data_IF_416360203355
#
_entry.id   IF_416360203355
#
_cell.length_a   1.000
_cell.length_b   1.000
_cell.length_c   1.000
_cell.angle_alpha   90.00
_cell.angle_beta   90.00
_cell.angle_gamma   90.00
#
_symmetry.space_group_name_H-M   'P 1'
#
loop_
_entity.id
_entity.type
_entity.pdbx_description
1 polymer ?
#
# COMPACT_ATOMS: atom_id res chain seq x y z
N UNK A 1 -14.05 12.63 10.59
CA UNK A 1 -13.27 12.55 12.13
C UNK A 1 -12.20 11.38 10.92
N UNK A 2 -11.06 11.73 11.21
CA UNK A 2 -10.15 10.86 10.78
C UNK A 2 -9.94 9.41 11.66
N UNK A 3 -9.98 7.72 10.72
CA UNK A 3 -9.65 7.15 11.34
C UNK A 3 -9.01 6.43 12.02
N UNK A 4 -9.27 5.91 13.37
CA UNK A 4 -8.21 5.19 14.01
C UNK A 4 -7.36 4.31 13.65
N UNK A 5 -5.52 4.03 13.88
CA UNK A 5 -4.41 3.94 12.80
C UNK A 5 -4.84 2.45 12.89
N UNK A 6 -5.55 1.84 14.14
CA UNK A 6 -5.86 0.51 13.79
C UNK A 6 -6.71 -0.66 12.77
N UNK A 7 -7.80 0.95 12.86
CA UNK A 7 -8.70 0.26 11.67
C UNK A 7 -8.16 0.73 10.36
N UNK A 8 -7.26 1.53 10.16
CA UNK A 8 -6.75 2.00 8.76
C UNK A 8 -5.93 0.64 8.10
N UNK A 9 -5.03 0.47 9.38
CA UNK A 9 -4.08 -0.91 9.23
C UNK A 9 -4.98 -2.10 8.95
N UNK A 10 -6.36 -2.59 9.70
CA UNK A 10 -6.85 -3.68 9.37
C UNK A 10 -7.37 -3.70 7.50
N UNK A 11 -7.91 -2.92 7.37
CA UNK A 11 -8.42 -2.54 5.84
C UNK A 11 -7.18 -2.57 5.12
N UNK A 12 -6.20 -1.91 5.52
CA UNK A 12 -5.76 -2.12 4.54
C UNK A 12 -5.10 -3.52 3.96
N UNK A 13 -4.30 -3.95 5.02
CA UNK A 13 -4.00 -5.48 4.63
C UNK A 13 -5.19 -6.71 4.73
N UNK A 14 -6.37 -5.87 4.86
CA UNK A 14 -7.36 -7.01 4.32
C UNK A 14 -7.40 -6.67 2.32
N UNK A 15 -7.47 -5.45 2.62
CA UNK A 15 -7.42 -4.74 0.62
C UNK A 15 -6.04 -5.26 0.12
N UNK A 16 -5.03 -5.41 0.24
CA UNK A 16 -4.41 -5.31 -0.11
C UNK A 16 -3.35 -7.06 -0.30
N UNK A 17 -4.00 -7.87 -1.84
CA UNK A 17 -4.19 -9.15 -1.89
C UNK A 17 -2.90 -9.62 -2.35
N UNK A 18 -2.36 -8.86 -2.72
CA UNK A 18 -0.87 -9.09 -3.32
C UNK A 18 0.52 -8.79 -2.22
N UNK A 19 1.58 -9.68 -2.66
CA UNK A 19 2.60 -9.43 -1.75
C UNK A 19 3.33 -8.64 -2.33
N UNK A 20 4.51 -8.00 -1.88
CA UNK A 20 5.31 -6.56 -2.52
C UNK A 20 5.61 -7.34 -3.90
N UNK A 21 6.36 -8.53 -3.92
CA UNK A 21 7.13 -8.59 -5.32
C UNK A 21 5.94 -8.38 -6.31
N UNK A 22 4.61 -9.55 -6.27
CA UNK A 22 3.87 -9.20 -7.14
C UNK A 22 3.52 -7.65 -7.80
N UNK A 23 3.42 -6.83 -6.60
CA UNK A 23 3.62 -5.12 -6.53
C UNK A 23 4.33 -4.43 -7.67
N UNK A 24 5.87 -5.08 -7.23
CA UNK A 24 6.45 -4.18 -7.97
C UNK A 24 6.59 -4.92 -9.25
N UNK A 25 6.42 -5.81 -9.59
CA UNK A 25 6.41 -6.48 -10.90
C UNK A 25 5.28 -6.24 -11.28
N UNK A 26 4.07 -5.79 -11.13
CA UNK A 26 2.71 -5.02 -11.33
C UNK A 26 2.93 -3.58 -11.97
N UNK A 27 3.88 -3.04 -10.92
CA UNK A 27 4.14 -1.41 -11.19
C UNK A 27 5.11 -1.43 -12.60
N UNK A 28 6.25 -2.07 -12.65
CA UNK A 28 7.23 -2.02 -13.73
C UNK A 28 6.84 -2.49 -15.26
N UNK A 29 5.45 -3.37 -15.22
CA UNK A 29 4.94 -3.99 -15.97
C UNK A 29 4.48 -3.08 -17.25
N UNK A 30 4.33 -3.57 -18.38
CA UNK A 30 3.82 -2.21 -19.46
C UNK A 30 2.53 -2.20 -18.95
N UNK A 31 1.49 -2.75 -18.34
CA UNK A 31 -0.06 -3.10 -18.48
C UNK A 31 0.03 -1.32 -17.05
N UNK A 32 1.09 -1.62 -16.09
CA UNK A 32 0.40 -0.21 -15.34
C UNK A 32 1.15 0.86 -15.77
N UNK A 33 2.11 1.19 -16.96
CA UNK A 33 1.97 2.13 -17.45
C UNK A 33 0.79 3.04 -18.72
N UNK A 34 0.25 1.67 -18.57
CA UNK A 34 -0.92 2.24 -19.34
C UNK A 34 -2.44 2.06 -18.65
N UNK A 35 -2.22 2.24 -17.25
CA UNK A 35 -3.31 1.95 -16.41
C UNK A 35 -3.81 2.97 -15.51
N UNK A 36 -3.32 4.26 -16.42
CA UNK A 36 -3.71 5.38 -15.16
C UNK A 36 -2.72 6.72 -14.99
N UNK A 37 -3.02 7.88 -14.62
CA UNK A 37 -2.70 8.52 -14.34
C UNK A 37 -1.45 8.46 -13.19
N UNK A 38 -0.57 8.63 -13.60
CA UNK A 38 1.20 7.94 -12.22
C UNK A 38 0.77 8.32 -10.56
N UNK A 39 0.02 9.17 -10.12
CA UNK A 39 -0.84 8.32 -9.14
C UNK A 39 -1.07 6.99 -8.61
N UNK A 40 -2.02 6.33 -9.21
CA UNK A 40 -2.05 4.93 -8.90
C UNK A 40 -0.69 4.17 -9.13
N UNK A 41 0.45 4.49 -9.82
CA UNK A 41 1.21 3.56 -10.30
C UNK A 41 2.55 4.47 -9.00
N UNK A 42 2.30 5.39 -8.11
CA UNK A 42 3.48 5.69 -7.01
C UNK A 42 2.85 5.29 -6.08
N UNK A 43 1.06 5.20 -6.13
CA UNK A 43 0.89 4.43 -5.12
C UNK A 43 0.90 3.05 -4.60
N UNK A 44 1.23 2.59 -5.71
CA UNK A 44 1.45 1.13 -5.85
C UNK A 44 3.05 0.62 -5.66
N UNK A 45 3.50 1.54 -6.10
CA UNK A 45 5.05 1.66 -5.37
C UNK A 45 5.56 1.43 -3.93
N UNK A 46 4.16 2.38 -3.56
CA UNK A 46 4.36 2.64 -2.09
C UNK A 46 3.94 1.38 -1.59
N UNK A 47 2.92 1.55 -1.92
CA UNK A 47 2.15 -0.16 -0.70
C UNK A 47 3.58 -1.59 -0.78
N UNK A 48 4.28 -1.44 -2.22
CA UNK A 48 5.03 -2.60 -2.31
C UNK A 48 6.22 -2.43 -1.59
N UNK A 49 6.87 -0.86 -0.68
CA UNK A 49 7.93 -0.25 0.03
C UNK A 49 7.30 -0.77 1.21
N UNK A 50 6.01 -0.21 1.17
CA UNK A 50 5.60 -0.72 2.99
C UNK A 50 5.50 -1.97 3.30
N UNK A 51 5.18 -3.16 2.14
CA UNK A 51 4.80 -4.69 2.71
C UNK A 51 6.22 -5.09 2.46
N UNK A 52 7.21 -4.73 1.91
CA UNK A 52 8.59 -5.05 1.84
C UNK A 52 9.58 -4.62 2.85
N UNK A 53 9.19 -3.82 4.08
CA UNK A 53 9.64 -3.43 5.28
C UNK A 53 8.87 -3.92 6.25
N UNK A 54 7.63 -4.19 5.88
CA UNK A 54 6.67 -5.10 6.85
C UNK A 54 5.74 -6.43 6.55
N UNK A 55 6.78 -7.35 6.33
CA UNK A 55 6.30 -8.43 5.85
C UNK A 55 5.54 -9.00 6.50
N UNK A 56 5.52 -9.34 7.52
CA UNK A 56 4.66 -10.10 8.64
C UNK A 56 3.50 -8.92 8.89
N UNK A 57 3.54 -7.83 8.58
CA UNK A 57 2.03 -6.96 8.21
C UNK A 57 2.23 -6.85 9.98
N UNK A 58 3.10 -6.42 10.73
CA UNK A 58 3.11 -6.27 12.33
C UNK A 58 2.46 -4.69 12.54
N UNK A 59 1.23 -4.58 12.99
CA UNK A 59 0.77 -3.10 13.06
C UNK A 59 1.87 -2.17 13.57
N UNK A 60 2.83 -2.93 14.85
CA UNK A 60 3.92 -1.53 15.36
C UNK A 60 5.08 -1.11 14.14
N UNK A 61 5.23 -2.62 12.90
CA UNK A 61 6.26 -2.11 12.06
C UNK A 61 5.70 -0.87 11.06
N UNK A 62 4.46 -0.16 11.65
CA UNK A 62 4.79 0.93 10.66
C UNK A 62 4.60 2.15 10.91
N UNK A 63 5.43 3.35 9.66
CA UNK A 63 5.51 4.47 10.45
C UNK A 63 4.73 5.42 10.39
N UNK A 64 4.41 6.67 10.82
CA UNK A 64 3.05 7.66 10.60
C UNK A 64 3.19 7.59 9.14
N UNK A 65 3.80 8.03 8.14
CA UNK A 65 4.14 8.43 6.80
C UNK A 65 3.27 7.12 6.43
N UNK A 66 3.68 5.97 6.71
CA UNK A 66 2.90 4.63 6.08
C UNK A 66 1.31 4.90 6.14
N UNK A 67 0.77 4.85 7.01
CA UNK A 67 -0.40 5.06 8.06
C UNK A 67 -1.34 6.49 7.33
N UNK A 68 -0.28 7.27 7.18
CA UNK A 68 -1.14 8.11 6.34
C UNK A 68 -1.38 7.86 4.61
N UNK A 69 -0.45 7.02 4.63
CA UNK A 69 -0.50 6.66 3.02
C UNK A 69 -1.91 5.68 2.86
N UNK A 70 -1.84 4.72 3.60
CA UNK A 70 -3.00 3.43 3.88
C UNK A 70 -4.41 4.49 4.15
N UNK A 71 -4.34 5.26 4.91
CA UNK A 71 -5.68 6.14 5.18
C UNK A 71 -6.21 6.49 3.80
N UNK A 72 -5.28 7.35 2.69
CA UNK A 72 -5.88 7.31 1.39
C UNK A 72 -5.73 6.62 0.31
N UNK A 73 -5.38 5.30 0.50
CA UNK A 73 -5.91 3.66 -0.07
C UNK A 73 -7.15 3.20 0.38
N UNK A 74 -7.60 3.37 2.00
CA UNK A 74 -8.47 2.79 2.99
C UNK A 74 -9.63 4.37 2.70
N UNK A 75 -9.85 5.05 2.18
CA UNK A 75 -10.77 6.23 2.09
C UNK A 75 -11.06 6.46 3.39
#
# INVERSE_FOLDING_TARGET
>A
MVKPKAEVIEQFNDGVNMDAEELEQWVEGDKAKNAGTGVGLESGRKIADILKRNPDKDPEGYEDEDIGHMRKVTG
#
